data_IF_770227477101
#
_entry.id   IF_770227477101
#
_cell.length_a   1.000
_cell.length_b   1.000
_cell.length_c   1.000
_cell.angle_alpha   90.00
_cell.angle_beta   90.00
_cell.angle_gamma   90.00
#
_symmetry.space_group_name_H-M   'P 1'
#
loop_
_entity.id
_entity.type
_entity.pdbx_description
1 polymer ?
#
# COMPACT_ATOMS: atom_id res chain seq x y z
N UNK A 1 -17.77 20.51 -15.61
CA UNK A 1 -15.90 21.42 -15.79
C UNK A 1 -15.35 19.95 -15.71
N UNK A 2 -14.02 20.36 -17.02
CA UNK A 2 -13.18 19.17 -16.54
C UNK A 2 -12.38 18.48 -15.23
N UNK A 3 -12.42 17.79 -14.70
CA UNK A 3 -11.75 16.42 -14.14
C UNK A 3 -10.43 16.70 -14.37
N UNK A 4 -9.04 17.43 -13.32
CA UNK A 4 -8.53 17.31 -13.61
C UNK A 4 -7.61 16.93 -12.57
N UNK A 5 -6.47 16.28 -13.22
CA UNK A 5 -5.43 15.16 -11.95
C UNK A 5 -3.91 15.53 -12.32
N UNK A 6 -3.85 16.50 -11.29
CA UNK A 6 -1.96 16.58 -11.24
C UNK A 6 -1.40 15.39 -10.32
N UNK A 7 -0.43 14.56 -11.15
CA UNK A 7 0.61 13.40 -10.68
C UNK A 7 1.66 14.23 -10.34
N UNK A 8 1.97 13.99 -9.08
CA UNK A 8 3.00 14.56 -8.09
C UNK A 8 4.01 13.49 -7.92
N UNK A 9 5.07 13.26 -9.01
CA UNK A 9 5.75 12.15 -8.57
C UNK A 9 6.95 12.26 -8.27
N UNK A 10 7.40 11.77 -7.06
CA UNK A 10 8.73 12.04 -6.92
C UNK A 10 9.98 11.48 -7.67
N UNK A 11 9.38 10.73 -8.29
CA UNK A 11 10.63 10.02 -9.17
C UNK A 11 11.00 11.51 -10.49
N UNK A 12 12.23 11.40 -11.28
CA UNK A 12 12.50 12.42 -12.23
C UNK A 12 11.60 12.02 -13.67
N UNK A 13 11.41 10.42 -13.66
CA UNK A 13 10.23 10.32 -14.94
C UNK A 13 9.12 9.52 -14.03
N UNK A 14 7.68 10.29 -13.93
CA UNK A 14 6.61 9.76 -13.79
C UNK A 14 6.32 8.32 -13.93
N UNK A 15 6.23 7.68 -13.45
CA UNK A 15 4.96 6.61 -13.96
C UNK A 15 3.87 6.48 -14.82
N UNK A 16 4.06 5.69 -15.83
CA UNK A 16 3.10 5.56 -16.78
C UNK A 16 2.11 4.39 -16.36
N UNK A 17 2.11 3.69 -15.47
CA UNK A 17 0.95 3.51 -14.71
C UNK A 17 0.00 3.74 -14.43
N UNK A 18 0.05 4.85 -13.32
CA UNK A 18 -0.65 5.59 -12.83
C UNK A 18 -1.46 6.58 -13.48
N UNK A 19 -0.95 6.67 -14.62
CA UNK A 19 -1.47 7.83 -15.78
C UNK A 19 -2.51 7.09 -16.10
N UNK A 20 -2.35 5.31 -16.93
CA UNK A 20 -3.48 5.07 -17.42
C UNK A 20 -4.19 4.69 -16.19
N UNK A 21 -4.07 4.47 -15.40
CA UNK A 21 -5.49 3.73 -14.35
C UNK A 21 -5.94 4.82 -13.89
N UNK A 22 -5.44 6.26 -13.74
CA UNK A 22 -6.35 7.46 -13.43
C UNK A 22 -7.62 7.68 -14.83
N UNK A 23 -6.97 7.55 -16.23
CA UNK A 23 -7.55 7.88 -16.80
C UNK A 23 -9.01 7.02 -17.04
N UNK A 24 -8.27 5.47 -16.91
CA UNK A 24 -9.77 4.71 -16.65
C UNK A 24 -10.64 4.94 -15.38
N UNK A 25 -9.84 5.89 -14.20
CA UNK A 25 -10.90 6.44 -13.58
C UNK A 25 -11.98 7.43 -13.37
N UNK A 26 -11.83 7.73 -15.58
CA UNK A 26 -13.02 8.75 -15.26
C UNK A 26 -12.11 9.99 -15.01
N UNK A 27 -10.95 10.12 -15.39
CA UNK A 27 -10.50 11.74 -14.95
C UNK A 27 -10.54 12.26 -16.75
N UNK A 28 -10.55 13.09 -17.06
CA UNK A 28 -10.46 14.01 -18.57
C UNK A 28 -8.90 14.46 -18.60
N UNK A 29 -8.23 15.49 -17.55
CA UNK A 29 -6.88 15.34 -18.26
C UNK A 29 -6.09 14.90 -17.37
N UNK A 30 -5.10 13.86 -17.46
CA UNK A 30 -3.92 13.75 -16.21
C UNK A 30 -2.72 14.46 -16.44
N UNK A 31 -1.90 15.40 -15.46
CA UNK A 31 -0.93 16.16 -15.87
C UNK A 31 0.31 15.79 -15.30
N UNK A 32 1.44 15.24 -15.82
CA UNK A 32 1.71 14.27 -15.14
C UNK A 32 3.47 14.99 -14.75
N UNK A 33 3.86 15.04 -13.65
CA UNK A 33 4.61 16.08 -13.47
C UNK A 33 5.58 15.62 -12.11
N UNK A 34 7.70 15.41 -12.85
CA UNK A 34 8.56 14.38 -12.02
C UNK A 34 9.08 15.25 -11.47
N UNK A 35 9.73 14.31 -11.00
CA UNK A 35 10.77 15.02 -9.54
C UNK A 35 10.44 15.84 -8.36
N UNK A 36 9.06 15.70 -8.03
CA UNK A 36 8.49 16.68 -7.20
C UNK A 36 9.06 16.29 -5.52
N UNK A 37 9.32 17.68 -5.15
CA UNK A 37 10.00 17.91 -3.78
C UNK A 37 8.96 18.62 -2.89
N UNK A 38 9.09 18.41 -1.63
CA UNK A 38 8.11 19.51 -0.49
C UNK A 38 8.58 20.66 -0.47
N UNK A 39 9.73 21.04 -1.03
CA UNK A 39 10.12 22.31 -1.37
C UNK A 39 9.50 23.25 -2.62
N UNK A 40 9.04 21.97 -3.70
CA UNK A 40 9.12 22.91 -5.21
C UNK A 40 7.24 22.59 -5.02
N UNK A 41 6.54 21.26 -4.27
CA UNK A 41 5.05 21.13 -4.28
C UNK A 41 3.92 22.41 -3.94
N UNK A 42 4.49 23.70 -3.24
CA UNK A 42 3.53 24.61 -2.88
C UNK A 42 3.37 25.23 -4.13
N UNK A 43 4.23 26.04 -4.89
CA UNK A 43 3.71 26.55 -6.24
C UNK A 43 2.96 25.96 -6.96
N UNK A 44 2.47 24.93 -7.29
CA UNK A 44 1.60 23.57 -7.71
C UNK A 44 0.39 23.75 -6.90
N UNK A 45 0.52 23.69 -5.71
CA UNK A 45 -0.67 23.35 -5.32
C UNK A 45 -1.33 24.50 -5.25
N UNK A 46 -0.62 26.02 -5.00
CA UNK A 46 -1.13 27.04 -5.07
C UNK A 46 -1.90 27.34 -6.79
N UNK A 47 -1.60 26.96 -7.62
CA UNK A 47 -1.77 26.85 -9.23
C UNK A 47 -3.27 26.15 -8.80
N UNK A 48 -3.39 25.14 -8.37
CA UNK A 48 -4.36 23.80 -8.50
C UNK A 48 -5.60 24.63 -7.38
N UNK A 49 -5.41 25.23 -6.45
CA UNK A 49 -6.30 25.55 -5.51
C UNK A 49 -6.68 26.81 -5.73
N UNK A 50 -6.44 27.63 -6.62
CA UNK A 50 -6.47 29.42 -6.26
C UNK A 50 -7.56 29.71 -7.85
N UNK A 51 -7.49 28.95 -8.81
CA UNK A 51 -7.78 28.53 -9.86
C UNK A 51 -8.77 28.40 -10.42
N UNK A 52 -9.90 28.04 -9.10
CA UNK A 52 -11.12 27.29 -9.52
C UNK A 52 -11.93 28.00 -8.15
N UNK A 53 -13.26 28.67 -8.27
CA UNK A 53 -14.08 28.75 -7.21
C UNK A 53 -14.34 27.99 -6.63
N UNK A 54 -14.93 28.26 -5.01
CA UNK A 54 -14.93 27.11 -3.92
C UNK A 54 -16.08 25.56 -4.55
N UNK A 55 -17.17 26.16 -4.89
CA UNK A 55 -17.99 24.85 -5.91
C UNK A 55 -17.24 23.99 -7.32
N UNK A 56 -16.24 24.70 -7.51
CA UNK A 56 -15.58 23.70 -8.74
C UNK A 56 -14.25 22.97 -8.53
N UNK A 57 -13.61 23.66 -6.78
CA UNK A 57 -12.55 22.82 -6.62
C UNK A 57 -12.77 21.22 -6.76
N UNK A 58 -13.98 20.40 -6.25
CA UNK A 58 -13.74 19.16 -6.71
C UNK A 58 -13.39 18.82 -7.94
N UNK A 59 -13.55 19.45 -9.10
CA UNK A 59 -12.64 19.10 -10.34
C UNK A 59 -11.48 19.11 -10.43
N UNK A 60 -10.83 19.32 -9.25
CA UNK A 60 -9.19 19.40 -9.43
C UNK A 60 -8.64 18.41 -8.03
N UNK A 61 -7.78 17.83 -8.42
CA UNK A 61 -7.25 16.55 -7.28
C UNK A 61 -5.56 16.27 -7.64
N UNK A 62 -5.27 16.06 -6.69
CA UNK A 62 -3.52 15.56 -6.80
C UNK A 62 -3.35 14.69 -6.40
N UNK A 63 -1.96 13.68 -7.01
CA UNK A 63 -2.16 12.19 -6.97
C UNK A 63 -0.63 12.10 -6.60
N UNK A 64 0.03 11.97 -5.87
CA UNK A 64 1.26 11.86 -5.13
C UNK A 64 1.94 10.12 -5.35
N UNK A 65 2.65 10.52 -6.17
CA UNK A 65 3.14 8.80 -6.77
C UNK A 65 5.12 8.80 -6.75
N UNK A 66 5.29 7.99 -7.01
CA UNK A 66 6.80 7.43 -7.18
C UNK A 66 7.40 6.46 -6.75
N UNK A 67 8.72 5.99 -6.28
CA UNK A 67 9.25 5.04 -5.97
C UNK A 67 9.77 4.70 -4.72
N UNK A 68 9.63 6.05 -4.06
CA UNK A 68 10.29 5.94 -2.34
C UNK A 68 9.01 6.72 -1.65
N UNK A 69 8.40 5.98 -0.66
CA UNK A 69 7.68 6.06 -0.10
C UNK A 69 8.12 7.19 1.04
N UNK A 70 8.90 7.14 2.01
CA UNK A 70 8.81 8.08 3.02
C UNK A 70 9.27 9.59 1.73
N UNK A 71 9.99 9.66 0.34
CA UNK A 71 9.80 11.02 -0.53
C UNK A 71 8.41 11.45 -0.70
N UNK A 72 7.11 10.53 -0.90
CA UNK A 72 6.02 10.32 -1.07
C UNK A 72 5.23 11.00 0.23
N UNK A 73 5.57 10.82 1.14
CA UNK A 73 4.89 10.71 2.61
C UNK A 73 5.34 12.48 2.90
N UNK A 74 6.35 12.94 2.38
CA UNK A 74 6.66 14.27 2.62
C UNK A 74 6.41 15.28 1.77
N UNK A 75 5.91 14.59 0.59
CA UNK A 75 5.18 15.79 -0.19
C UNK A 75 3.78 15.86 -0.10
N UNK A 76 3.30 14.40 0.44
CA UNK A 76 1.72 14.45 0.80
C UNK A 76 2.03 15.64 2.45
N UNK A 77 2.78 15.54 3.04
CA UNK A 77 2.49 16.53 4.41
C UNK A 77 2.77 18.01 3.60
N UNK A 78 3.52 18.24 2.73
CA UNK A 78 3.91 19.49 2.28
C UNK A 78 2.84 20.20 1.24
N UNK A 79 1.93 19.34 0.86
CA UNK A 79 0.81 19.48 -0.17
C UNK A 79 -0.07 20.03 1.06
N UNK A 80 -0.54 19.18 2.17
CA UNK A 80 -1.52 19.29 3.04
C UNK A 80 -0.81 20.55 3.81
N UNK A 81 0.20 21.09 4.32
CA UNK A 81 0.53 22.09 4.95
C UNK A 81 0.09 23.31 4.10
N UNK A 82 -0.15 23.52 2.89
CA UNK A 82 -0.67 24.51 1.72
C UNK A 82 -1.88 24.81 1.76
N UNK A 83 -2.84 23.53 2.25
CA UNK A 83 -4.45 23.88 2.46
C UNK A 83 -4.53 24.84 3.72
N UNK A 84 -5.75 25.32 3.72
CA UNK A 84 -6.12 26.56 4.07
C UNK A 84 -7.89 27.27 4.08
N UNK A 85 -8.46 27.05 5.48
CA UNK A 85 -10.19 26.96 5.11
C UNK A 85 -10.62 26.13 3.77
N UNK A 86 -11.14 27.03 2.55
CA UNK A 86 -11.57 26.31 1.80
C UNK A 86 -10.76 25.91 0.16
N UNK A 87 -9.57 26.33 0.80
CA UNK A 87 -8.22 26.60 -0.03
C UNK A 87 -7.64 25.40 -0.32
N UNK A 88 -8.02 24.05 -0.69
CA UNK A 88 -7.95 22.58 -0.95
C UNK A 88 -8.80 22.15 -1.76
N UNK A 89 -7.85 20.98 -2.60
CA UNK A 89 -8.25 19.80 -3.07
C UNK A 89 -8.21 18.14 -2.66
N UNK A 90 -8.76 17.83 -3.45
CA UNK A 90 -8.65 16.01 -2.71
C UNK A 90 -7.56 15.95 -3.02
N UNK A 91 -6.61 14.56 -2.69
CA UNK A 91 -5.29 14.15 -2.63
C UNK A 91 -5.38 13.00 -2.35
N UNK A 92 -4.24 11.72 -2.99
CA UNK A 92 -4.11 10.32 -3.05
C UNK A 92 -2.67 10.30 -2.76
N UNK A 93 -2.23 9.11 -1.94
CA UNK A 93 -1.10 8.89 -2.26
C UNK A 93 -0.38 7.32 -2.18
N UNK A 94 -0.11 7.29 -3.16
CA UNK A 94 0.21 5.44 -3.33
C UNK A 94 1.07 5.47 -4.19
N UNK A 95 2.54 5.77 -3.88
CA UNK A 95 3.92 5.64 -4.18
C UNK A 95 3.66 3.70 -4.66
N UNK A 96 4.37 3.86 -6.02
CA UNK A 96 4.63 2.33 -6.62
C UNK A 96 3.10 1.31 -6.37
N UNK A 97 1.71 2.18 -6.11
CA UNK A 97 1.23 0.82 -5.22
C UNK A 97 0.71 0.89 -4.00
N UNK A 98 1.51 1.44 -3.12
CA UNK A 98 1.94 0.97 -2.02
C UNK A 98 0.99 0.59 -0.99
N UNK A 99 -0.05 1.67 -1.01
CA UNK A 99 -1.10 1.82 -0.39
C UNK A 99 -2.23 0.68 -1.00
N UNK A 100 -2.56 1.13 -2.05
CA UNK A 100 -3.81 0.29 -3.12
C UNK A 100 -3.23 -1.33 -3.28
N UNK A 101 -1.95 -1.50 -2.94
CA UNK A 101 -1.81 -3.28 -2.68
C UNK A 101 -1.70 -3.65 -1.98
N UNK A 102 -1.63 -2.98 -0.50
CA UNK A 102 -1.78 -3.65 0.66
C UNK A 102 -3.04 -3.80 1.33
N UNK A 103 -3.83 -2.30 0.64
CA UNK A 103 -5.01 -2.19 1.05
C UNK A 103 -5.98 -3.77 0.56
N UNK A 104 -6.09 -3.59 -1.04
CA UNK A 104 -6.42 -4.75 -1.59
C UNK A 104 -6.32 -6.61 -0.80
N UNK A 105 -4.99 -6.73 -0.65
CA UNK A 105 -4.15 -8.15 0.07
C UNK A 105 -4.99 -8.63 1.60
N UNK A 106 -4.63 -7.09 2.29
CA UNK A 106 -5.50 -7.64 3.57
C UNK A 106 -6.73 -7.15 3.26
N UNK A 107 -7.90 -6.58 2.59
CA UNK A 107 -9.03 -6.51 2.67
C UNK A 107 -9.91 -7.68 2.31
N UNK A 108 -9.27 -8.42 0.95
CA UNK A 108 -9.43 -9.73 1.08
C UNK A 108 -9.06 -10.64 1.66
N UNK A 109 -8.26 -10.51 2.46
CA UNK A 109 -7.70 -11.35 3.79
C UNK A 109 -8.65 -11.42 4.62
N UNK A 110 -8.91 -9.92 5.10
CA UNK A 110 -10.25 -10.18 6.05
C UNK A 110 -11.73 -10.47 5.71
N UNK A 111 -11.78 -10.52 4.33
CA UNK A 111 -13.32 -11.07 4.23
C UNK A 111 -13.40 -12.47 4.25
N UNK A 112 -12.09 -13.61 4.60
CA UNK A 112 -12.07 -14.71 4.50
C UNK A 112 -11.82 -15.06 5.82
N UNK A 113 -11.03 -14.41 6.75
CA UNK A 113 -10.50 -15.24 7.98
C UNK A 113 -10.42 -13.47 8.82
N UNK A 114 -10.42 -13.55 10.35
CA UNK A 114 -10.75 -12.93 11.16
C UNK A 114 -8.84 -12.32 11.19
N UNK A 115 -8.62 -11.27 11.46
CA UNK A 115 -7.51 -10.45 11.69
C UNK A 115 -7.11 -10.53 13.05
N UNK A 116 -8.17 -10.06 13.99
CA UNK A 116 -7.91 -9.97 15.14
C UNK A 116 -7.41 -10.99 16.42
N UNK A 117 -6.57 -10.06 16.82
CA UNK A 117 -5.90 -11.36 17.62
C UNK A 117 -4.97 -12.38 17.08
N UNK A 118 -4.57 -12.24 15.77
CA UNK A 118 -3.80 -13.18 14.75
C UNK A 118 -2.58 -12.60 14.79
N UNK A 119 -1.26 -13.11 14.89
CA UNK A 119 -0.37 -13.00 14.81
C UNK A 119 0.64 -12.91 13.24
N UNK A 120 0.68 -12.05 13.11
CA UNK A 120 1.00 -11.86 11.62
C UNK A 120 2.40 -11.45 10.87
N UNK A 121 3.31 -11.87 10.38
CA UNK A 121 4.64 -11.88 9.78
C UNK A 121 5.00 -10.97 8.81
N UNK A 122 5.52 -10.04 8.71
CA UNK A 122 5.73 -9.17 7.04
C UNK A 122 7.58 -9.40 6.78
N UNK A 123 7.61 -10.30 5.87
CA UNK A 123 9.05 -10.86 5.31
C UNK A 123 9.54 -9.89 4.35
N UNK A 124 10.66 -9.07 4.89
CA UNK A 124 11.26 -8.05 3.90
C UNK A 124 10.19 -6.89 3.73
N UNK A 125 9.60 -6.59 5.21
CA UNK A 125 8.87 -5.18 5.03
C UNK A 125 9.15 -4.38 5.38
N UNK A 126 10.18 -3.91 4.97
CA UNK A 126 10.61 -2.31 5.23
C UNK A 126 10.32 -1.67 3.82
N UNK A 127 10.19 -2.64 3.22
CA UNK A 127 9.42 -1.69 1.92
C UNK A 127 7.85 -1.12 1.95
N UNK A 128 7.81 0.31 0.39
CA UNK A 128 6.14 0.80 0.35
C UNK A 128 5.45 -0.08 1.06
N UNK A 129 5.55 -1.63 0.16
CA UNK A 129 3.70 -2.19 0.66
C UNK A 129 3.93 -2.82 1.58
N UNK A 130 4.80 -3.26 2.03
CA UNK A 130 5.49 -4.14 3.63
C UNK A 130 5.19 -3.22 4.83
N UNK A 131 5.54 -1.62 4.85
CA UNK A 131 5.06 -0.91 5.59
C UNK A 131 3.60 -0.97 5.71
N UNK A 132 2.75 -0.43 4.81
CA UNK A 132 1.17 -0.56 4.52
C UNK A 132 0.73 -1.43 5.04
N UNK A 133 0.88 -2.82 4.32
CA UNK A 133 0.44 -4.10 5.22
C UNK A 133 0.47 -4.34 6.44
N UNK A 134 1.58 -4.10 6.83
CA UNK A 134 1.95 -4.19 8.14
C UNK A 134 0.84 -2.91 9.10
N UNK A 135 0.74 -1.80 8.50
CA UNK A 135 0.24 -0.91 9.33
C UNK A 135 -1.77 -1.67 9.08
N UNK A 136 -1.73 -1.97 7.76
CA UNK A 136 -3.71 -2.49 7.82
C UNK A 136 -3.75 -3.41 8.53
N UNK A 137 -2.46 -4.43 8.70
CA UNK A 137 -2.95 -5.75 9.56
C UNK A 137 -3.36 -5.04 11.15
N UNK A 138 -2.27 -4.02 12.01
CA UNK A 138 -2.36 -3.56 13.01
C UNK A 138 -3.36 -2.92 13.05
N UNK A 139 -4.31 -2.25 12.49
CA UNK A 139 -5.30 -1.48 12.80
C UNK A 139 -6.45 -2.56 12.53
N UNK A 140 -6.45 -3.38 11.40
CA UNK A 140 -7.21 -4.57 11.71
C UNK A 140 -6.90 -5.63 13.16
N UNK A 141 -5.96 -5.20 14.27
CA UNK A 141 -6.32 -5.83 15.30
C UNK A 141 -5.69 -7.01 15.35
N UNK A 142 -4.68 -7.05 14.55
CA UNK A 142 -3.79 -7.83 14.22
C UNK A 142 -2.44 -7.83 15.20
N UNK A 143 -1.40 -8.48 15.94
CA UNK A 143 -0.14 -8.60 16.93
C UNK A 143 0.95 -8.50 15.34
N UNK A 144 1.62 -7.59 14.79
CA UNK A 144 2.25 -7.85 13.52
C UNK A 144 3.94 -7.51 13.86
N UNK A 145 4.48 -8.49 13.08
CA UNK A 145 6.14 -8.22 13.18
C UNK A 145 6.70 -7.86 11.69
N UNK A 146 7.59 -6.93 11.63
CA UNK A 146 8.11 -6.46 10.29
C UNK A 146 9.33 -7.11 10.26
N UNK A 147 9.69 -7.18 9.33
CA UNK A 147 11.46 -8.37 9.26
C UNK A 147 12.33 -7.08 8.15
N UNK A 148 13.53 -7.69 8.01
CA UNK A 148 14.29 -6.91 7.70
C UNK A 148 15.70 -8.32 7.88
N UNK A 149 16.53 -8.06 6.49
CA UNK A 149 18.14 -8.48 6.96
C UNK A 149 18.63 -7.73 8.21
N UNK A 150 18.71 -6.95 8.34
CA UNK A 150 18.68 -6.06 9.69
C UNK A 150 18.02 -5.54 10.70
N UNK A 151 18.40 -5.66 11.67
CA UNK A 151 17.62 -5.34 12.91
C UNK A 151 17.06 -3.63 13.15
N UNK A 152 18.45 -2.98 13.01
CA UNK A 152 18.10 -1.53 12.41
C UNK A 152 17.48 -0.90 11.51
N UNK A 153 17.17 -1.76 10.58
CA UNK A 153 16.39 -1.25 9.37
C UNK A 153 14.93 -1.57 9.70
N UNK A 154 14.61 -2.60 10.42
CA UNK A 154 13.28 -2.87 10.69
C UNK A 154 13.05 -2.16 11.75
N UNK A 155 13.68 -1.97 12.72
CA UNK A 155 13.34 -1.06 13.89
C UNK A 155 13.08 0.78 13.31
N UNK A 156 13.60 0.78 12.72
CA UNK A 156 13.27 2.24 12.03
C UNK A 156 12.58 2.30 11.33
N UNK A 157 11.62 1.09 10.58
CA UNK A 157 10.38 0.95 9.85
C UNK A 157 8.89 0.96 10.41
N UNK A 158 9.62 0.12 11.72
CA UNK A 158 8.18 -0.24 12.81
C UNK A 158 8.46 1.08 13.71
N UNK A 159 9.33 2.46 13.95
CA UNK A 159 8.99 3.46 14.65
C UNK A 159 7.96 4.47 13.94
N UNK A 160 8.87 4.20 12.33
CA UNK A 160 8.06 5.40 11.80
C UNK A 160 6.18 5.05 11.53
N UNK A 161 6.30 3.99 11.69
CA UNK A 161 4.61 3.65 11.16
C UNK A 161 3.97 3.80 12.47
N UNK A 162 4.59 3.20 13.54
CA UNK A 162 3.79 3.22 15.02
C UNK A 162 3.70 4.93 15.54
N UNK A 163 4.63 5.64 15.08
CA UNK A 163 4.52 7.10 15.54
C UNK A 163 3.18 7.74 14.05
N UNK A 164 2.96 7.16 13.14
CA UNK A 164 2.33 7.88 11.81
C UNK A 164 1.17 7.75 12.18
N UNK A 165 0.78 6.24 12.27
CA UNK A 165 -0.53 5.24 12.64
C UNK A 165 -1.03 5.32 13.88
N UNK A 166 -0.43 5.89 14.59
CA UNK A 166 -0.36 5.01 16.08
C UNK A 166 -1.17 3.80 16.75
N UNK A 167 -0.17 2.95 15.66
CA UNK A 167 -0.08 1.48 16.05
C UNK A 167 1.07 0.57 16.79
N UNK A 168 1.12 -0.50 16.90
CA UNK A 168 2.18 -1.12 17.57
C UNK A 168 3.12 -2.32 16.57
N UNK A 169 3.81 -1.78 15.90
CA UNK A 169 4.90 -2.92 14.92
C UNK A 169 5.66 -3.53 15.97
N UNK A 170 6.20 -4.59 15.69
CA UNK A 170 7.27 -5.67 16.21
C UNK A 170 8.19 -5.74 15.18
N UNK A 171 9.35 -5.22 15.77
CA UNK A 171 10.64 -5.56 14.41
C UNK A 171 11.02 -6.75 14.37
N UNK A 172 11.80 -7.12 13.52
CA UNK A 172 12.46 -8.78 14.02
C UNK A 172 13.57 -8.90 12.60
N UNK A 173 14.70 -9.97 12.93
CA UNK A 173 15.74 -9.94 12.12
C UNK A 173 14.74 -11.64 10.96
N UNK A 174 14.81 -11.10 9.48
CA UNK A 174 15.12 -12.72 8.83
C UNK A 174 16.03 -12.37 7.53
N UNK A 175 17.14 -13.04 8.15
CA UNK A 175 18.46 -12.64 7.09
C UNK A 175 18.60 -13.98 6.77
N UNK A 176 17.96 -15.46 7.10
CA UNK A 176 18.56 -16.52 6.40
C UNK A 176 16.80 -17.40 6.95
N UNK A 177 17.28 -18.79 6.91
CA UNK A 177 16.21 -19.58 7.15
C UNK A 177 15.94 -19.63 8.80
N UNK A 178 17.08 -19.83 9.45
CA UNK A 178 17.19 -20.01 10.96
C UNK A 178 15.86 -18.63 11.92
N UNK A 179 16.54 -17.67 11.25
CA UNK A 179 15.93 -16.21 11.74
C UNK A 179 14.64 -15.97 10.51
N UNK A 180 14.18 -16.49 10.06
CA UNK A 180 12.82 -16.81 9.65
C UNK A 180 11.99 -17.70 9.64
N UNK A 181 12.40 -18.71 10.24
CA UNK A 181 12.08 -19.99 10.84
C UNK A 181 11.62 -19.13 12.33
N UNK A 182 12.58 -18.75 13.07
CA UNK A 182 12.03 -18.24 14.91
C UNK A 182 11.14 -16.87 14.04
N UNK A 183 10.95 -16.19 13.25
CA UNK A 183 10.21 -14.90 13.28
C UNK A 183 8.72 -15.56 12.99
N UNK A 184 8.67 -16.43 11.88
CA UNK A 184 7.60 -17.43 11.89
C UNK A 184 6.58 -18.11 13.30
N UNK A 185 7.88 -18.45 14.70
CA UNK A 185 6.96 -18.75 15.60
C UNK A 185 5.78 -17.95 15.32
N UNK A 186 4.73 -19.17 16.04
CA UNK A 186 3.09 -18.77 16.17
C UNK A 186 2.50 -17.90 15.59
N UNK A 187 3.35 -17.55 14.18
CA UNK A 187 2.32 -16.68 12.87
C UNK A 187 1.13 -17.90 12.64
N UNK A 188 0.46 -16.88 12.33
CA UNK A 188 -1.07 -17.06 11.75
C UNK A 188 -0.78 -17.15 10.30
N UNK A 189 -0.27 -15.86 9.87
CA UNK A 189 -0.50 -15.05 8.59
C UNK A 189 0.79 -15.00 8.37
N UNK A 190 1.45 -14.92 6.86
CA UNK A 190 2.96 -14.84 6.88
C UNK A 190 2.77 -14.01 5.51
N UNK A 191 3.44 -12.82 5.30
CA UNK A 191 3.46 -11.86 4.17
C UNK A 191 4.66 -11.37 3.27
N UNK A 192 4.83 -12.18 2.22
CA UNK A 192 6.38 -11.46 1.55
C UNK A 192 6.10 -10.21 0.62
N UNK A 193 6.93 -9.26 0.77
CA UNK A 193 6.82 -8.23 0.34
C UNK A 193 8.63 -7.64 -0.25
N UNK A 194 9.17 -8.54 -0.68
CA UNK A 194 10.57 -8.71 -1.02
C UNK A 194 11.03 -7.92 -2.30
N UNK A 195 11.83 -7.79 -2.76
CA UNK A 195 12.48 -7.28 -4.45
C UNK A 195 12.07 -8.20 -5.13
N UNK A 196 11.46 -8.02 -6.49
CA UNK A 196 11.06 -8.53 -7.52
C UNK A 196 12.19 -10.01 -7.87
N UNK A 197 11.35 -10.97 -8.40
CA UNK A 197 12.31 -11.83 -8.61
C UNK A 197 12.93 -12.96 -7.23
N UNK A 198 12.91 -12.44 -5.94
CA UNK A 198 13.60 -12.82 -4.76
C UNK A 198 12.57 -13.82 -4.20
N UNK A 199 12.65 -15.04 -4.28
CA UNK A 199 12.51 -15.62 -2.99
C UNK A 199 12.93 -15.58 -1.44
N UNK A 200 11.76 -15.51 -0.32
CA UNK A 200 11.85 -15.26 0.51
C UNK A 200 11.76 -15.97 1.53
N UNK A 201 10.73 -17.12 1.52
CA UNK A 201 9.98 -18.20 2.14
C UNK A 201 10.18 -19.19 1.14
N UNK A 202 11.40 -20.50 1.75
CA UNK A 202 11.14 -21.81 0.85
C UNK A 202 9.91 -22.48 1.20
N UNK A 203 9.48 -23.50 0.59
CA UNK A 203 8.37 -24.28 0.93
C UNK A 203 8.29 -25.14 2.04
N UNK A 204 9.59 -25.77 2.50
CA UNK A 204 9.87 -26.09 3.85
C UNK A 204 9.88 -25.36 4.66
N UNK A 205 9.99 -24.16 4.98
CA UNK A 205 9.44 -23.29 6.37
C UNK A 205 7.99 -23.23 6.50
N UNK A 206 7.27 -23.35 5.54
CA UNK A 206 6.19 -22.85 5.46
C UNK A 206 4.59 -23.71 5.10
N UNK A 207 4.87 -24.65 4.38
CA UNK A 207 3.74 -26.55 4.25
C UNK A 207 3.93 -26.67 5.15
N UNK A 208 4.55 -27.66 6.54
CA UNK A 208 4.16 -28.48 7.50
C UNK A 208 4.10 -26.92 8.76
N UNK A 209 4.21 -26.12 8.53
CA UNK A 209 4.26 -24.82 9.55
C UNK A 209 2.84 -25.33 10.71
N UNK A 210 2.81 -25.29 12.05
CA UNK A 210 1.48 -25.82 12.27
C UNK A 210 0.30 -24.83 12.63
N UNK A 211 0.90 -23.07 12.89
CA UNK A 211 0.03 -22.34 13.21
C UNK A 211 -0.64 -21.59 11.76
N UNK A 212 0.49 -21.61 10.82
CA UNK A 212 0.23 -20.56 9.70
C UNK A 212 -1.02 -21.18 8.67
N UNK A 213 -1.76 -20.39 8.84
CA UNK A 213 -3.35 -20.64 8.15
C UNK A 213 -3.46 -19.80 6.37
N UNK A 214 -2.35 -18.71 6.36
CA UNK A 214 -2.43 -18.22 5.16
C UNK A 214 -1.20 -17.26 4.89
N UNK A 215 -0.68 -17.69 3.66
CA UNK A 215 0.63 -17.44 2.78
C UNK A 215 0.12 -16.19 1.60
N UNK A 216 0.97 -15.14 1.74
CA UNK A 216 0.59 -14.11 0.75
C UNK A 216 1.80 -13.83 0.12
N UNK A 217 1.93 -13.55 -0.79
CA UNK A 217 3.16 -13.08 -1.81
C UNK A 217 2.71 -11.91 -2.47
N UNK A 218 3.46 -10.54 -2.71
CA UNK A 218 3.65 -9.74 -3.41
C UNK A 218 4.00 -9.19 -4.65
N UNK A 219 5.46 -10.37 -4.81
CA UNK A 219 6.12 -10.22 -6.23
C UNK A 219 5.10 -11.22 -7.05
N UNK A 220 5.08 -10.61 -8.12
CA UNK A 220 4.76 -10.96 -9.73
C UNK A 220 5.59 -10.92 -10.62
N UNK A 221 7.31 -10.86 -10.51
CA UNK A 221 8.05 -11.13 -11.09
C UNK A 221 8.45 -12.59 -10.80
N UNK A 222 9.15 -13.74 -11.39
CA UNK A 222 9.32 -15.17 -11.63
C UNK A 222 10.83 -15.13 -10.47
N UNK A 223 11.32 -15.48 -9.74
CA UNK A 223 10.29 -16.29 -8.93
C UNK A 223 9.41 -15.60 -7.93
N UNK A 224 8.75 -16.71 -7.59
CA UNK A 224 7.77 -16.26 -6.42
C UNK A 224 8.36 -15.47 -5.11
N UNK A 225 8.26 -14.86 -4.27
CA UNK A 225 8.58 -14.72 -3.02
C UNK A 225 8.38 -15.44 -2.06
N UNK A 226 7.24 -16.78 -2.28
CA UNK A 226 6.98 -17.58 -1.58
C UNK A 226 7.26 -19.03 -2.18
N UNK A 227 7.95 -19.91 -2.24
CA UNK A 227 8.19 -21.24 -3.07
C UNK A 227 6.99 -22.46 -2.33
N UNK A 228 6.17 -23.01 -3.62
CA UNK A 228 5.04 -23.53 -3.71
C UNK A 228 4.26 -23.06 -3.77
N UNK A 229 3.53 -21.65 -4.25
CA UNK A 229 2.69 -21.04 -4.61
C UNK A 229 2.63 -20.55 -5.72
N UNK A 230 1.82 -20.11 -6.55
CA UNK A 230 1.52 -19.80 -7.82
C UNK A 230 1.44 -18.09 -7.83
N UNK A 231 1.46 -17.67 -8.83
CA UNK A 231 1.47 -16.24 -9.07
C UNK A 231 -0.39 -15.34 -9.15
N UNK A 232 -0.84 -16.97 -9.87
CA UNK A 232 -2.37 -16.74 -9.96
C UNK A 232 -3.43 -16.76 -8.45
N UNK A 233 -2.21 -17.71 -7.54
CA UNK A 233 -3.17 -18.19 -6.18
C UNK A 233 -4.18 -17.12 -5.83
N UNK A 234 -5.79 -17.07 -5.23
CA UNK A 234 -6.40 -16.24 -4.83
C UNK A 234 -7.24 -16.97 -3.91
N UNK A 235 -7.05 -17.41 -2.71
CA UNK A 235 -7.42 -17.94 -1.67
C UNK A 235 -7.32 -19.90 -1.84
N UNK A 236 -6.42 -19.87 -2.78
CA UNK A 236 -6.07 -21.30 -3.56
C UNK A 236 -5.56 -22.22 -2.43
N UNK A 237 -6.05 -23.52 -1.73
CA UNK A 237 -5.66 -23.94 -0.62
C UNK A 237 -4.18 -24.78 -1.04
N UNK A 238 -3.38 -24.80 -0.14
CA UNK A 238 -2.04 -25.67 -0.64
C UNK A 238 -1.58 -26.11 0.74
N UNK A 239 -0.85 -27.23 0.82
CA UNK A 239 -0.55 -27.95 2.59
C UNK A 239 -1.41 -27.41 3.82
N UNK A 240 -2.81 -27.04 3.34
CA UNK A 240 -4.08 -27.07 3.98
C UNK A 240 -4.27 -25.34 4.70
N UNK A 241 -3.34 -24.69 3.46
CA UNK A 241 -2.96 -23.03 3.75
C UNK A 241 -3.53 -22.34 3.01
N UNK A 242 -4.49 -21.12 2.77
CA UNK A 242 -4.82 -20.61 2.11
C UNK A 242 -4.07 -19.72 1.33
N UNK A 243 -3.04 -20.24 0.15
CA UNK A 243 -2.46 -19.13 -0.73
C UNK A 243 -2.96 -17.74 -1.62
N UNK A 244 -1.80 -16.79 -1.12
CA UNK A 244 -2.29 -15.40 -2.31
C UNK A 244 -1.29 -15.36 -2.68
N UNK A 245 -1.19 -15.45 -4.23
CA UNK A 245 0.19 -14.73 -5.45
C UNK A 245 0.38 -13.71 -5.61
N UNK A 246 0.61 -12.97 -6.23
CA UNK A 246 1.05 -11.35 -6.21
C UNK A 246 0.10 -10.72 -7.52
N UNK A 247 -0.30 -11.71 -8.25
CA UNK A 247 -1.34 -11.51 -9.15
C UNK A 247 -2.62 -11.66 -8.52
N UNK A 248 -3.06 -12.53 -7.41
CA UNK A 248 -4.25 -13.40 -7.01
C UNK A 248 -5.43 -12.22 -6.49
N UNK A 249 -4.71 -10.72 -5.95
CA UNK A 249 -5.23 -9.47 -5.64
C UNK A 249 -4.88 -8.82 -6.37
N UNK A 250 -4.27 -8.73 -7.47
CA UNK A 250 -3.67 -7.42 -8.21
C UNK A 250 -5.17 -6.60 -9.12
N UNK A 251 -6.21 -7.86 -9.71
CA UNK A 251 -7.76 -6.86 -9.88
C UNK A 251 -8.18 -6.43 -9.02
N UNK A 252 -8.45 -6.42 -7.83
CA UNK A 252 -8.86 -5.85 -7.05
C UNK A 252 -8.34 -4.54 -6.47
N UNK A 253 -6.76 -4.40 -6.48
CA UNK A 253 -5.67 -3.44 -5.96
C UNK A 253 -6.32 -2.30 -7.39
N UNK A 254 -6.36 -2.88 -8.87
CA UNK A 254 -6.58 -2.06 -10.29
C UNK A 254 -8.22 -1.37 -9.56
N UNK A 255 -8.82 -2.19 -9.25
CA UNK A 255 -10.31 -1.63 -8.74
C UNK A 255 -10.49 -0.54 -7.89
N UNK A 256 -9.85 -0.94 -6.95
CA UNK A 256 -9.69 0.07 -5.53
C UNK A 256 -8.72 1.22 -6.11
N UNK A 257 -7.60 1.45 -7.15
CA UNK A 257 -7.08 2.21 -7.66
C UNK A 257 -7.42 3.49 -8.21
N UNK A 258 -8.50 2.95 -8.77
CA UNK A 258 -9.40 3.77 -10.04
C UNK A 258 -10.61 4.36 -9.37
N UNK A 259 -11.33 3.24 -8.29
CA UNK A 259 -12.27 3.81 -7.13
C UNK A 259 -11.88 5.41 -6.38
N UNK A 260 -10.26 4.73 -5.75
CA UNK A 260 -9.39 5.89 -5.02
C UNK A 260 -9.43 7.11 -6.13
N UNK A 261 -9.15 7.27 -7.08
CA UNK A 261 -9.01 8.01 -7.76
C UNK A 261 -10.15 8.98 -8.01
N UNK A 262 -11.01 8.27 -8.78
CA UNK A 262 -12.59 8.51 -8.86
C UNK A 262 -12.87 9.73 -7.71
N UNK A 263 -12.87 8.68 -6.85
CA UNK A 263 -13.85 9.60 -5.81
C UNK A 263 -12.81 11.28 -5.05
N UNK A 264 -11.79 11.42 -5.56
CA UNK A 264 -11.19 12.39 -5.42
C UNK A 264 -11.90 13.43 -5.91
N UNK A 265 -12.64 13.44 -7.01
CA UNK A 265 -13.60 14.35 -7.31
C UNK A 265 -15.03 14.44 -7.12
N UNK A 266 -15.48 13.56 -6.23
CA UNK A 266 -16.65 14.04 -5.48
C UNK A 266 -16.84 15.07 -4.12
N UNK A 267 -15.47 15.13 -3.65
CA UNK A 267 -15.32 16.30 -2.53
C UNK A 267 -13.90 16.75 -2.66
N UNK A 268 -13.19 18.31 -2.19
CA UNK A 268 -11.99 18.94 -2.69
C UNK A 268 -11.35 18.73 -1.00
N UNK A 269 -11.87 17.86 -0.25
CA UNK A 269 -11.53 17.41 1.09
C UNK A 269 -10.90 16.26 1.05
N UNK A 270 -10.75 15.02 0.74
CA UNK A 270 -10.56 13.88 0.89
C UNK A 270 -8.89 13.96 0.71
N UNK A 271 -8.39 12.91 1.70
CA UNK A 271 -6.79 12.38 1.64
C UNK A 271 -7.00 11.29 1.95
N UNK A 272 -6.67 10.49 0.32
CA UNK A 272 -6.59 9.14 0.31
C UNK A 272 -5.32 8.63 0.91
N UNK A 273 -5.03 8.38 1.97
CA UNK A 273 -3.80 7.66 2.66
C UNK A 273 -3.47 6.18 2.86
N UNK A 274 -3.39 5.91 3.95
CA UNK A 274 -2.89 4.38 4.21
C UNK A 274 -4.57 3.69 4.66
N UNK A 275 -4.74 4.40 5.56
CA UNK A 275 -6.01 4.22 6.11
C UNK A 275 -7.62 4.17 5.64
N UNK A 276 -7.53 5.32 4.73
CA UNK A 276 -8.69 5.79 4.04
C UNK A 276 -9.12 5.21 2.70
N UNK A 277 -7.82 4.45 2.07
CA UNK A 277 -7.51 3.40 1.08
C UNK A 277 -8.12 1.97 1.52
N UNK A 278 -7.34 1.94 2.88
CA UNK A 278 -7.76 0.66 3.43
C UNK A 278 -9.37 0.45 3.98
N UNK A 279 -10.18 1.39 3.95
CA UNK A 279 -11.45 1.52 4.83
C UNK A 279 -12.13 1.55 3.25
N UNK A 280 -11.81 1.96 1.98
CA UNK A 280 -12.63 2.06 1.25
C UNK A 280 -11.96 0.31 -0.25
N UNK A 281 -11.12 -0.10 0.42
CA UNK A 281 -10.88 -1.63 -0.21
C UNK A 281 -11.48 -2.10 0.92
N UNK A 282 -12.14 -2.22 1.86
CA UNK A 282 -12.76 -3.15 2.83
C UNK A 282 -14.37 -2.86 2.35
N UNK A 283 -14.36 -2.03 2.91
CA UNK A 283 -15.70 -1.36 1.54
C UNK A 283 -16.14 -1.79 -0.03
N UNK A 284 -15.39 -2.13 -0.73
CA UNK A 284 -15.49 -3.01 -2.27
C UNK A 284 -15.36 -3.93 -2.23
N UNK A 285 -14.99 -4.83 -0.95
CA UNK A 285 -14.67 -6.20 -0.80
C UNK A 285 -16.15 -6.91 -0.29
N UNK A 286 -16.77 -6.10 0.72
CA UNK A 286 -18.15 -6.32 1.27
C UNK A 286 -19.10 -5.90 0.30
N UNK A 287 -19.05 -5.39 -0.89
CA UNK A 287 -19.95 -5.39 -1.76
C UNK A 287 -20.12 -6.41 -3.07
N UNK A 288 -19.20 -7.51 -2.81
CA UNK A 288 -19.18 -8.60 -3.52
C UNK A 288 -20.15 -9.54 -2.84
#
# INVERSE_FOLDING_TARGET
>A
MKKLLFQLDTDPIPNTFDVVVAYDAGVDHVTPLGGITPAEVGRLVEGVVFTRPPAAKKFSALFVTGSNMAAGEAVLAAVRGQFFGQFRVSVMLDSNGSNTTAAAAIAQLAAEVPLAGKRAVILGGTGPVGQRAATMLALAGASVVLTSRSLARASAACRAMNERFGIALQPAVASDPTTTAASLAEAHIVMTTGAAGLELLPQALWANHPTLAVVIDTNTTPPAGIGGIELQDQGTLRHGKRCYGGLGFGGLKLELQRVCVAQLFDANDRVLDAPEVFALASELVRRR
#
